data_IF_859666018808
#
_entry.id   IF_859666018808
#
_cell.length_a   1.000
_cell.length_b   1.000
_cell.length_c   1.000
_cell.angle_alpha   90.00
_cell.angle_beta   90.00
_cell.angle_gamma   90.00
#
_symmetry.space_group_name_H-M   'P 1'
#
loop_
_entity.id
_entity.type
_entity.pdbx_description
1 polymer ?
#
# COMPACT_ATOMS: atom_id res chain seq x y z
N UNK A 1 42.57 -45.36 35.90
CA UNK A 1 41.30 -44.20 36.03
C UNK A 1 40.94 -43.47 34.84
N UNK A 2 39.89 -43.83 34.40
CA UNK A 2 39.51 -43.49 32.93
C UNK A 2 38.40 -42.01 33.38
N UNK A 3 39.45 -41.00 32.88
CA UNK A 3 38.67 -39.63 32.96
C UNK A 3 37.89 -39.73 31.52
N UNK A 4 36.73 -39.51 32.02
CA UNK A 4 35.62 -39.33 30.85
C UNK A 4 35.65 -37.87 30.17
N UNK A 5 35.70 -37.32 29.41
CA UNK A 5 35.82 -35.55 28.60
C UNK A 5 33.96 -36.11 28.16
N UNK A 6 33.73 -35.54 28.88
CA UNK A 6 32.00 -35.11 28.08
C UNK A 6 32.25 -33.82 27.48
N UNK A 7 32.72 -34.02 26.09
CA UNK A 7 32.41 -33.48 25.21
C UNK A 7 30.89 -32.69 25.14
N UNK A 8 30.49 -31.62 25.28
CA UNK A 8 29.19 -30.78 24.81
C UNK A 8 28.78 -31.09 23.19
N UNK A 9 27.97 -31.94 22.59
CA UNK A 9 27.93 -31.97 21.52
C UNK A 9 27.77 -31.00 20.37
N UNK A 10 27.38 -29.71 21.49
CA UNK A 10 26.57 -28.28 20.42
C UNK A 10 27.50 -26.96 20.50
N UNK A 11 28.89 -27.26 20.76
CA UNK A 11 29.97 -26.25 20.35
C UNK A 11 29.97 -25.49 18.92
N UNK A 12 29.93 -26.55 18.38
CA UNK A 12 30.12 -26.22 17.01
C UNK A 12 28.74 -25.55 16.49
N UNK A 13 27.57 -25.72 16.90
CA UNK A 13 26.17 -25.23 16.41
C UNK A 13 26.11 -23.85 15.85
N UNK A 14 26.33 -23.31 17.13
CA UNK A 14 26.59 -21.48 17.45
C UNK A 14 27.04 -21.04 16.98
N UNK A 15 28.27 -21.49 16.63
CA UNK A 15 30.08 -21.17 16.03
C UNK A 15 29.16 -20.80 14.38
N UNK A 16 28.91 -21.95 13.76
CA UNK A 16 28.28 -21.97 12.48
C UNK A 16 27.42 -20.90 11.96
N UNK A 17 26.13 -20.75 12.69
CA UNK A 17 25.55 -19.88 12.77
C UNK A 17 25.55 -18.50 12.86
N UNK A 18 26.37 -17.91 13.80
CA UNK A 18 27.03 -16.94 14.15
C UNK A 18 27.68 -16.48 12.73
N UNK A 19 28.36 -17.39 12.18
CA UNK A 19 29.31 -17.13 10.59
C UNK A 19 28.44 -16.78 9.41
N UNK A 20 27.12 -17.73 9.82
CA UNK A 20 26.25 -17.85 8.27
C UNK A 20 25.44 -16.68 8.28
N UNK A 21 25.56 -15.85 9.92
CA UNK A 21 24.81 -14.55 10.05
C UNK A 21 25.21 -13.42 9.82
N UNK A 22 27.13 -13.72 9.94
CA UNK A 22 27.47 -12.51 9.12
C UNK A 22 28.05 -12.35 7.82
N UNK A 23 28.31 -13.54 7.31
CA UNK A 23 28.38 -13.78 6.02
C UNK A 23 26.85 -13.14 5.23
N UNK A 24 25.92 -13.63 5.41
CA UNK A 24 24.29 -12.51 5.00
C UNK A 24 24.08 -11.27 5.23
N UNK A 25 25.01 -10.81 6.54
CA UNK A 25 25.13 -9.36 6.52
C UNK A 25 26.25 -8.64 6.06
N UNK A 26 26.97 -9.22 5.57
CA UNK A 26 27.48 -8.65 4.21
C UNK A 26 27.96 -8.80 2.67
N UNK A 27 26.38 -9.45 2.05
CA UNK A 27 26.48 -9.57 1.01
C UNK A 27 25.74 -8.03 0.37
N UNK A 28 26.56 -7.46 -0.34
CA UNK A 28 26.07 -6.21 -1.39
C UNK A 28 25.29 -6.08 -1.58
N UNK A 29 24.40 -5.03 -1.29
CA UNK A 29 22.87 -5.02 -2.05
C UNK A 29 23.12 -4.80 -3.52
N UNK A 30 22.27 -6.06 -4.77
CA UNK A 30 22.80 -5.77 -5.66
C UNK A 30 22.34 -4.29 -6.31
N UNK A 31 22.76 -3.71 -7.11
CA UNK A 31 22.44 -2.28 -7.97
C UNK A 31 20.95 -2.54 -7.97
N UNK A 32 19.77 -3.23 -8.17
CA UNK A 32 18.48 -3.26 -8.55
C UNK A 32 18.02 -2.95 -7.07
N UNK A 33 18.32 -3.54 -6.30
CA UNK A 33 17.50 -3.38 -4.26
C UNK A 33 18.32 -2.08 -4.41
N UNK A 34 18.76 -1.33 -4.43
CA UNK A 34 19.81 -0.10 -4.21
C UNK A 34 18.86 1.09 -4.74
N UNK A 35 18.42 0.59 -6.18
CA UNK A 35 17.32 1.60 -7.29
C UNK A 35 16.13 1.08 -5.95
N UNK A 36 15.63 -0.01 -5.96
CA UNK A 36 14.47 0.14 -5.72
C UNK A 36 13.65 0.85 -3.73
N UNK A 37 15.02 0.17 -3.42
CA UNK A 37 15.27 1.21 -1.86
C UNK A 37 15.04 2.79 -2.26
N UNK A 38 15.90 3.12 -3.07
CA UNK A 38 16.06 4.31 -3.41
C UNK A 38 14.44 4.93 -3.64
N UNK A 39 13.60 3.80 -4.38
CA UNK A 39 12.05 4.85 -5.37
C UNK A 39 11.28 4.52 -3.73
N UNK A 40 11.19 3.26 -3.00
CA UNK A 40 10.72 3.20 -1.88
C UNK A 40 10.78 4.65 -0.70
N UNK A 41 11.87 5.04 -0.45
CA UNK A 41 12.64 6.26 0.21
C UNK A 41 11.67 7.57 -0.61
N UNK A 42 11.99 7.65 -1.79
CA UNK A 42 11.33 8.62 -2.40
C UNK A 42 9.82 8.91 -2.48
N UNK A 43 8.90 7.53 -2.86
CA UNK A 43 7.74 7.55 -2.30
C UNK A 43 6.99 7.85 -0.98
N UNK A 44 7.90 7.10 0.24
CA UNK A 44 7.39 7.25 0.94
C UNK A 44 7.68 8.95 1.61
N UNK A 45 8.30 9.73 1.53
CA UNK A 45 8.97 11.04 1.44
C UNK A 45 7.79 11.99 0.71
N UNK A 46 7.54 11.52 -0.29
CA UNK A 46 5.56 12.02 -1.07
C UNK A 46 4.78 12.14 0.23
N UNK A 47 4.59 13.57 0.66
CA UNK A 47 3.48 13.34 1.32
C UNK A 47 2.06 13.25 0.14
N UNK A 48 0.82 12.10 1.30
CA UNK A 48 0.34 11.67 0.09
C UNK A 48 -0.53 12.86 -0.10
N UNK A 49 -1.06 12.50 -1.66
CA UNK A 49 -1.52 13.92 -2.45
C UNK A 49 -2.87 13.41 -1.97
N UNK A 50 -3.39 14.65 -0.95
CA UNK A 50 -4.71 14.68 -0.69
C UNK A 50 -5.80 15.31 -1.58
N UNK A 51 -5.89 14.87 -2.48
CA UNK A 51 -6.83 14.67 -3.67
C UNK A 51 -8.27 14.73 -2.94
N UNK A 52 -8.83 15.71 -3.09
CA UNK A 52 -10.47 15.60 -2.89
C UNK A 52 -11.16 14.21 -3.22
N UNK A 53 -11.47 13.60 -2.70
CA UNK A 53 -12.06 12.10 -3.75
C UNK A 53 -13.96 12.53 -3.26
N UNK A 54 -14.71 12.57 -4.74
CA UNK A 54 -15.69 13.16 -5.46
C UNK A 54 -16.68 11.28 -5.77
N UNK A 55 -17.73 11.77 -5.66
CA UNK A 55 -18.88 10.54 -5.52
C UNK A 55 -19.99 11.65 -6.42
N UNK A 56 -20.44 10.45 -6.66
CA UNK A 56 -22.08 11.37 -7.36
C UNK A 56 -23.19 10.60 -6.96
N UNK A 57 -23.86 10.77 -6.13
CA UNK A 57 -25.15 10.54 -4.79
C UNK A 57 -26.14 10.82 -5.98
N UNK A 58 -27.59 9.53 -6.26
CA UNK A 58 -28.21 10.15 -6.91
C UNK A 58 -29.65 9.20 -6.44
N UNK A 59 -30.68 9.68 -6.87
CA UNK A 59 -32.04 8.98 -5.76
C UNK A 59 -32.78 8.52 -7.04
N UNK A 60 -32.45 7.16 -6.63
CA UNK A 60 -33.92 6.51 -7.79
C UNK A 60 -34.84 5.64 -7.15
N UNK A 61 -36.13 5.99 -7.16
CA UNK A 61 -37.32 5.63 -6.71
C UNK A 61 -37.53 5.44 -5.55
N UNK A 62 -37.30 6.77 -4.92
CA UNK A 62 -36.95 7.00 -3.42
C UNK A 62 -35.87 6.72 -2.97
N UNK A 63 -35.04 5.50 -2.98
CA UNK A 63 -34.30 4.80 -2.70
C UNK A 63 -31.97 5.76 -2.91
N UNK A 64 -31.60 6.04 -2.16
CA UNK A 64 -30.10 6.66 -2.31
C UNK A 64 -29.29 5.55 -3.32
N UNK A 65 -28.25 6.15 -4.48
CA UNK A 65 -27.24 5.07 -4.67
C UNK A 65 -26.25 6.04 -4.95
N UNK A 66 -25.04 5.64 -4.89
CA UNK A 66 -24.16 5.94 -5.35
C UNK A 66 -22.12 5.66 -6.24
N UNK A 67 -22.29 6.98 -7.05
CA UNK A 67 -21.27 6.23 -7.93
C UNK A 67 -19.97 5.69 -7.19
N UNK A 68 -18.40 5.26 -7.79
CA UNK A 68 -17.63 4.75 -7.42
C UNK A 68 -17.10 6.05 -7.18
N UNK A 69 -15.88 6.31 -6.08
CA UNK A 69 -14.97 7.70 -5.97
C UNK A 69 -14.12 7.70 -7.27
N UNK A 70 -14.04 9.13 -7.54
CA UNK A 70 -13.48 9.53 -8.47
C UNK A 70 -12.32 10.80 -7.58
N UNK A 71 -11.30 10.82 -8.18
CA UNK A 71 -10.16 12.02 -7.95
C UNK A 71 -10.14 12.72 -8.78
N UNK A 72 -11.00 12.93 -9.75
CA UNK A 72 -10.81 14.16 -11.07
C UNK A 72 -12.05 14.76 -10.53
N UNK A 73 -12.47 16.28 -10.62
CA UNK A 73 -13.95 16.74 -10.53
C UNK A 73 -14.46 16.52 -11.64
N UNK A 74 -13.60 17.19 -12.88
CA UNK A 74 -14.23 17.32 -14.49
C UNK A 74 -15.21 16.00 -14.80
N UNK A 75 -14.61 14.66 -14.04
CA UNK A 75 -15.18 13.00 -14.19
C UNK A 75 -16.45 13.43 -13.24
N UNK A 76 -16.39 13.69 -12.33
CA UNK A 76 -17.50 14.05 -11.26
C UNK A 76 -18.81 14.97 -11.73
N UNK A 77 -18.38 16.16 -12.49
CA UNK A 77 -19.15 16.68 -13.12
C UNK A 77 -19.75 16.11 -14.12
N UNK A 78 -18.88 15.37 -15.25
CA UNK A 78 -19.75 14.57 -16.25
C UNK A 78 -20.67 13.51 -15.64
N UNK A 79 -20.31 12.83 -14.75
CA UNK A 79 -21.00 12.30 -13.94
C UNK A 79 -22.55 12.00 -13.19
N UNK A 80 -22.30 13.60 -13.06
CA UNK A 80 -23.66 14.41 -11.77
C UNK A 80 -24.69 14.72 -13.62
N UNK A 81 -23.90 15.37 -14.90
CA UNK A 81 -24.88 15.64 -15.64
C UNK A 81 -25.43 14.08 -16.25
N UNK A 82 -24.85 13.34 -16.83
CA UNK A 82 -25.12 11.84 -17.16
C UNK A 82 -26.69 11.51 -16.07
N UNK A 83 -26.06 11.78 -14.53
CA UNK A 83 -27.67 11.26 -13.38
C UNK A 83 -28.06 12.06 -13.81
N UNK A 84 -27.98 13.34 -14.15
CA UNK A 84 -29.50 14.32 -14.05
C UNK A 84 -30.05 13.79 -14.82
N UNK A 85 -29.32 13.98 -16.01
CA UNK A 85 -30.10 13.39 -17.43
C UNK A 85 -30.88 12.65 -17.46
N UNK A 86 -30.71 11.38 -16.90
CA UNK A 86 -31.22 10.15 -16.75
C UNK A 86 -32.39 10.02 -15.04
N UNK A 87 -32.37 10.97 -14.36
CA UNK A 87 -32.91 10.93 -12.79
C UNK A 87 -33.56 11.73 -12.66
N UNK A 88 -33.33 13.40 -13.24
CA UNK A 88 -33.68 14.31 -12.90
C UNK A 88 -32.36 15.46 -12.24
N UNK A 89 -32.81 16.39 -12.56
CA UNK A 89 -31.76 17.51 -12.06
C UNK A 89 -31.60 17.58 -10.71
N UNK A 90 -32.02 17.45 -10.23
CA UNK A 90 -32.90 17.56 -8.71
C UNK A 90 -32.29 16.23 -7.73
N UNK A 91 -32.10 15.30 -8.73
CA UNK A 91 -32.28 13.96 -7.58
C UNK A 91 -30.56 13.04 -8.04
N UNK A 92 -29.77 14.34 -8.08
CA UNK A 92 -28.25 14.12 -8.28
C UNK A 92 -27.70 15.36 -7.91
N UNK A 93 -26.54 14.63 -7.16
CA UNK A 93 -25.43 15.86 -6.87
C UNK A 93 -23.83 14.98 -6.49
N UNK A 94 -22.85 16.08 -6.20
CA UNK A 94 -21.69 15.30 -5.93
C UNK A 94 -21.67 15.71 -4.83
N UNK A 95 -21.16 14.93 -4.07
CA UNK A 95 -20.33 14.36 -2.75
C UNK A 95 -18.94 14.19 -2.92
N UNK A 96 -18.19 15.68 -1.59
CA UNK A 96 -16.62 15.53 -1.28
C UNK A 96 -16.45 14.76 -0.17
N UNK A 97 -15.37 14.14 -0.09
CA UNK A 97 -14.83 13.71 1.01
C UNK A 97 -13.46 14.47 1.07
#
# INVERSE_FOLDING_TARGET
MAECKFTDPNEGFFTGLRQELRARATTPKTALEMRRERDRLRTVLQQPISAPRYCVMYLVNGRERKSAWLYNNDHARKGLQMMQAKYGDRNAIIYVD
#
